data_IF_603987082378
#
_entry.id   IF_603987082378
#
_cell.length_a   1.000
_cell.length_b   1.000
_cell.length_c   1.000
_cell.angle_alpha   90.00
_cell.angle_beta   90.00
_cell.angle_gamma   90.00
#
_symmetry.space_group_name_H-M   'P 1'
#
loop_
_entity.id
_entity.type
_entity.pdbx_description
1 polymer ?
#
# COMPACT_ATOMS: atom_id res chain seq x y z
N UNK A 1 -39.35 15.47 -5.52
CA UNK A 1 -38.42 14.80 -4.22
C UNK A 1 -38.07 13.81 -4.21
N UNK A 2 -36.42 13.37 -4.56
CA UNK A 2 -35.93 11.95 -4.92
C UNK A 2 -35.44 11.46 -3.48
N UNK A 3 -35.34 10.86 -2.44
CA UNK A 3 -35.35 10.54 -1.70
C UNK A 3 -33.42 9.81 -1.69
N UNK A 4 -32.26 10.29 -1.63
CA UNK A 4 -31.11 10.00 -2.17
C UNK A 4 -30.60 8.93 -0.47
N UNK A 5 -30.68 7.73 -1.07
CA UNK A 5 -30.69 6.69 -0.04
C UNK A 5 -29.04 7.12 0.58
N UNK A 6 -28.68 7.12 1.70
CA UNK A 6 -27.08 7.51 2.31
C UNK A 6 -26.31 6.76 1.26
N UNK A 7 -25.46 7.37 0.94
CA UNK A 7 -24.17 6.61 0.39
C UNK A 7 -23.83 5.88 1.76
N UNK A 8 -23.65 4.71 0.91
CA UNK A 8 -22.98 3.65 1.82
C UNK A 8 -21.09 4.12 2.23
N UNK A 9 -21.55 4.26 3.69
CA UNK A 9 -20.26 4.29 4.72
C UNK A 9 -19.01 3.77 4.36
N UNK A 10 -18.10 4.12 3.42
CA UNK A 10 -17.22 3.06 3.61
C UNK A 10 -16.24 2.97 4.79
N UNK A 11 -16.01 1.32 5.18
CA UNK A 11 -15.34 1.09 6.23
C UNK A 11 -14.22 1.55 6.45
N UNK A 12 -13.94 2.26 6.88
CA UNK A 12 -12.40 3.26 7.35
C UNK A 12 -12.02 2.83 8.75
N UNK A 13 -11.24 1.97 9.39
CA UNK A 13 -10.25 1.66 10.54
C UNK A 13 -9.98 0.58 11.09
N UNK A 14 -9.74 0.10 12.08
CA UNK A 14 -9.27 -1.39 12.60
C UNK A 14 -10.33 -2.24 12.40
N UNK A 15 -9.73 -3.23 11.81
CA UNK A 15 -11.23 -4.37 11.71
C UNK A 15 -11.55 -4.44 13.48
N UNK A 16 -12.90 -4.37 13.58
CA UNK A 16 -13.22 -4.12 14.48
C UNK A 16 -14.48 -3.65 14.75
N UNK A 17 -14.82 -2.22 14.33
CA UNK A 17 -15.59 -1.81 14.37
C UNK A 17 -15.41 -0.48 14.98
N UNK A 18 -16.21 0.78 15.42
CA UNK A 18 -15.58 2.33 15.84
C UNK A 18 -15.06 1.95 17.53
N UNK A 19 -13.48 2.40 17.61
CA UNK A 19 -13.59 2.66 18.76
C UNK A 19 -14.47 3.65 19.38
N UNK A 20 -15.18 3.88 20.55
CA UNK A 20 -15.53 5.17 21.48
C UNK A 20 -14.24 5.98 21.20
N UNK A 21 -13.48 5.71 21.22
CA UNK A 21 -11.90 6.93 21.59
C UNK A 21 -11.36 7.21 20.05
N UNK A 22 -11.91 7.06 19.06
CA UNK A 22 -11.77 7.49 18.12
C UNK A 22 -10.79 6.77 17.19
N UNK A 23 -9.99 7.01 15.74
CA UNK A 23 -8.92 6.41 15.13
C UNK A 23 -7.65 7.50 14.84
N UNK A 24 -6.57 7.05 13.99
CA UNK A 24 -6.06 8.35 13.47
C UNK A 24 -6.20 7.80 12.14
N UNK A 25 -6.44 8.38 11.06
CA UNK A 25 -6.34 8.52 9.77
C UNK A 25 -5.17 8.97 9.02
N UNK A 26 -4.75 8.44 8.15
CA UNK A 26 -3.87 8.63 7.79
C UNK A 26 -3.70 9.23 6.15
N UNK A 27 -3.86 10.40 6.02
CA UNK A 27 -3.92 10.35 3.83
C UNK A 27 -2.81 11.53 3.64
N UNK A 28 -2.63 10.87 2.21
CA UNK A 28 -1.23 11.52 1.65
C UNK A 28 -1.89 12.51 0.73
N UNK A 29 -2.91 12.91 0.43
CA UNK A 29 -3.69 13.75 -0.20
C UNK A 29 -4.75 14.38 0.66
N UNK A 30 -4.72 15.66 0.70
CA UNK A 30 -6.58 16.46 1.56
C UNK A 30 -6.80 16.84 -0.67
N UNK A 31 -7.99 16.53 -0.63
CA UNK A 31 -8.74 16.64 -2.13
C UNK A 31 -9.06 18.26 -1.94
N UNK A 32 -10.00 18.14 -0.81
CA UNK A 32 -10.53 19.24 -0.72
C UNK A 32 -10.99 19.93 0.66
N UNK A 33 -10.55 21.11 0.49
CA UNK A 33 -10.85 21.79 2.15
C UNK A 33 -12.06 23.56 1.63
N UNK A 34 -13.33 23.11 2.61
CA UNK A 34 -14.29 24.03 2.71
C UNK A 34 -14.56 24.88 4.73
N UNK A 35 -13.72 25.58 4.43
CA UNK A 35 -13.67 25.77 6.28
C UNK A 35 -15.09 26.39 6.58
N UNK A 36 -15.92 27.13 5.46
CA UNK A 36 -17.33 27.44 5.92
C UNK A 36 -18.47 26.82 6.13
N UNK A 37 -18.26 25.07 5.26
CA UNK A 37 -19.27 24.14 5.56
C UNK A 37 -18.34 23.63 6.94
N UNK A 38 -17.08 23.77 7.67
CA UNK A 38 -16.43 22.79 8.63
C UNK A 38 -16.43 21.40 7.89
N UNK A 39 -16.23 21.52 6.51
CA UNK A 39 -15.51 20.03 5.92
C UNK A 39 -14.14 19.91 4.61
N UNK A 40 -14.33 18.66 4.91
CA UNK A 40 -13.06 18.54 4.29
C UNK A 40 -13.00 16.82 3.65
N UNK A 41 -12.26 16.82 2.48
CA UNK A 41 -12.43 16.08 1.65
C UNK A 41 -10.82 14.90 1.69
N UNK A 42 -10.55 14.22 1.81
CA UNK A 42 -9.13 13.57 1.56
C UNK A 42 -9.00 11.83 0.93
N UNK A 43 -8.08 11.74 -0.06
CA UNK A 43 -8.04 10.50 -0.08
C UNK A 43 -7.58 9.57 0.27
N UNK A 44 -7.82 8.22 0.49
CA UNK A 44 -7.36 7.28 1.00
C UNK A 44 -6.90 6.12 0.15
N UNK A 45 -5.05 6.41 -0.01
CA UNK A 45 -4.72 5.27 -0.83
C UNK A 45 -5.07 3.81 -0.97
N UNK A 46 -5.01 3.33 0.87
CA UNK A 46 -5.37 1.97 1.54
C UNK A 46 -6.97 1.63 1.01
N UNK A 47 -7.30 2.47 -0.17
CA UNK A 47 -8.55 1.83 -0.46
C UNK A 47 -8.72 2.49 -1.79
N UNK A 48 -8.16 2.17 -2.96
CA UNK A 48 -8.03 2.54 -4.21
C UNK A 48 -8.53 3.80 -4.43
N UNK A 49 -7.86 5.02 -3.63
CA UNK A 49 -7.71 6.53 -3.61
C UNK A 49 -8.99 7.14 -3.65
N UNK A 50 -10.05 5.87 -3.01
CA UNK A 50 -11.38 6.59 -2.63
C UNK A 50 -11.38 7.63 -1.63
N UNK A 51 -12.53 8.85 -2.09
CA UNK A 51 -12.50 10.01 -1.34
C UNK A 51 -13.68 9.83 0.27
N UNK A 52 -13.03 10.45 1.21
CA UNK A 52 -13.73 10.57 2.11
C UNK A 52 -14.16 11.89 3.02
N UNK A 53 -15.27 12.45 2.78
CA UNK A 53 -15.50 13.73 3.59
C UNK A 53 -15.51 13.38 4.93
N UNK A 54 -14.58 14.42 5.93
CA UNK A 54 -14.61 14.62 7.09
C UNK A 54 -15.35 16.06 7.53
N UNK A 55 -16.32 15.79 8.47
CA UNK A 55 -17.08 16.74 9.50
C UNK A 55 -15.64 17.46 9.77
N UNK A 56 -15.36 18.44 10.44
CA UNK A 56 -14.49 19.13 11.68
C UNK A 56 -14.95 19.80 12.82
N UNK A 57 -14.27 19.05 13.88
CA UNK A 57 -15.06 19.66 15.05
C UNK A 57 -13.90 21.21 15.38
N UNK A 58 -15.16 22.07 16.04
CA UNK A 58 -14.77 23.76 16.17
C UNK A 58 -13.92 23.76 16.95
N UNK A 59 -13.18 22.50 17.86
CA UNK A 59 -11.18 22.40 18.44
C UNK A 59 -10.22 22.62 17.32
N UNK A 60 -10.82 21.96 16.22
CA UNK A 60 -9.75 21.43 14.73
C UNK A 60 -9.91 22.56 13.77
N UNK A 61 -10.78 23.52 13.92
CA UNK A 61 -11.12 24.90 12.95
C UNK A 61 -9.44 25.22 12.49
N UNK A 62 -9.22 26.04 13.42
CA UNK A 62 -7.67 26.51 13.21
C UNK A 62 -6.68 25.47 12.43
N UNK A 63 -6.63 24.36 12.66
CA UNK A 63 -5.56 23.66 11.95
C UNK A 63 -6.33 23.56 10.71
N UNK A 64 -7.54 23.59 10.19
CA UNK A 64 -8.04 22.86 8.97
C UNK A 64 -7.54 24.45 8.32
N UNK A 65 -7.56 25.69 8.77
CA UNK A 65 -6.88 26.57 7.45
C UNK A 65 -5.48 26.57 7.48
N UNK A 66 -4.99 25.88 8.25
CA UNK A 66 -3.16 25.60 7.82
C UNK A 66 -3.28 24.37 6.26
N UNK A 67 -4.25 23.39 6.39
CA UNK A 67 -4.34 22.58 6.01
C UNK A 67 -4.51 23.34 4.46
N UNK A 68 -3.76 22.71 3.28
CA UNK A 68 -3.94 23.02 1.54
C UNK A 68 -4.26 21.73 0.70
N UNK A 69 -4.96 21.94 -0.18
CA UNK A 69 -5.20 20.72 -1.29
C UNK A 69 -3.80 20.05 -1.56
N UNK A 70 -3.46 19.40 -1.64
CA UNK A 70 -2.03 18.35 -1.90
C UNK A 70 -1.01 17.76 -0.85
N UNK A 71 -1.85 18.24 0.72
CA UNK A 71 -1.22 18.02 1.77
C UNK A 71 -1.39 17.01 1.85
N UNK A 72 -0.16 16.27 2.52
CA UNK A 72 -0.18 14.94 3.51
C UNK A 72 -0.67 15.03 5.41
N UNK A 73 -1.52 14.52 5.34
CA UNK A 73 -1.90 14.25 7.10
C UNK A 73 -2.39 13.89 7.78
N UNK A 74 -2.28 13.73 9.13
CA UNK A 74 -2.51 12.56 9.77
C UNK A 74 -3.62 12.94 10.34
N UNK A 75 -4.73 12.64 11.25
CA UNK A 75 -6.32 12.68 11.22
C UNK A 75 -6.33 12.24 12.86
N UNK A 76 -7.04 12.84 13.20
CA UNK A 76 -7.80 12.03 14.38
C UNK A 76 -9.26 12.06 14.52
N UNK A 77 -9.72 11.13 13.85
CA UNK A 77 -11.34 11.21 13.15
C UNK A 77 -11.94 10.05 14.88
N UNK A 78 -13.20 11.01 14.98
CA UNK A 78 -14.22 9.86 16.01
C UNK A 78 -15.28 10.11 14.84
N UNK A 79 -16.05 8.71 15.56
CA UNK A 79 -17.82 8.36 14.97
C UNK A 79 -18.46 8.95 15.70
N UNK A 80 -19.53 9.77 15.46
CA UNK A 80 -20.66 10.47 16.57
C UNK A 80 -21.94 10.54 15.78
N UNK A 81 -22.98 10.05 15.63
CA UNK A 81 -24.23 9.95 15.33
C UNK A 81 -24.11 9.58 13.65
N UNK A 82 -23.10 8.54 13.63
CA UNK A 82 -23.18 7.98 11.92
C UNK A 82 -22.40 9.43 11.05
N UNK A 83 -21.76 10.04 11.72
CA UNK A 83 -20.69 11.11 10.94
C UNK A 83 -19.23 11.08 11.42
N UNK A 84 -18.71 11.29 10.71
CA UNK A 84 -17.08 11.13 10.77
C UNK A 84 -16.63 12.63 10.96
N UNK A 85 -16.06 12.72 12.49
CA UNK A 85 -15.87 14.22 12.60
C UNK A 85 -13.83 14.13 13.12
N UNK A 86 -13.17 14.70 12.45
CA UNK A 86 -11.78 15.10 12.42
C UNK A 86 -11.71 15.90 13.69
N UNK A 87 -11.11 15.76 15.09
CA UNK A 87 -10.75 15.94 15.73
C UNK A 87 -9.36 17.14 16.15
N UNK A 88 -8.41 16.94 15.34
CA UNK A 88 -7.19 17.47 15.20
C UNK A 88 -6.77 17.33 13.95
N UNK A 89 -5.75 17.63 13.46
CA UNK A 89 -4.66 17.69 12.32
C UNK A 89 -3.48 18.02 12.71
N UNK A 90 -2.85 16.95 11.77
CA UNK A 90 -1.10 17.14 11.83
C UNK A 90 -0.32 17.19 10.45
N UNK A 91 -0.58 18.16 9.93
CA UNK A 91 -0.08 18.30 8.31
C UNK A 91 1.53 17.72 8.81
N UNK A 92 1.51 16.61 7.70
CA UNK A 92 2.42 15.77 7.27
C UNK A 92 3.45 16.90 6.51
N UNK A 93 5.02 16.99 6.87
CA UNK A 93 5.86 17.96 5.65
C UNK A 93 6.09 17.26 4.16
N UNK A 94 5.40 18.07 3.49
CA UNK A 94 5.36 17.88 1.81
C UNK A 94 6.57 16.96 1.98
N UNK A 95 6.43 15.72 1.22
CA UNK A 95 8.04 15.32 1.07
C UNK A 95 8.54 15.52 -0.39
N UNK A 96 9.94 16.49 -0.05
CA UNK A 96 10.15 16.74 -1.51
C UNK A 96 9.93 15.72 -2.46
N UNK A 97 10.69 14.70 -2.28
CA UNK A 97 10.38 13.89 -3.60
C UNK A 97 9.30 13.05 -3.60
N UNK A 98 7.95 13.23 -3.47
CA UNK A 98 6.61 13.78 -3.63
C UNK A 98 6.37 13.88 -4.79
N UNK A 99 6.98 14.93 -5.37
CA UNK A 99 6.14 15.68 -6.51
C UNK A 99 7.49 15.21 -7.88
N UNK A 100 8.54 14.69 -7.48
CA UNK A 100 9.36 13.86 -8.30
C UNK A 100 9.00 12.73 -8.32
N UNK A 101 8.64 11.84 -7.70
CA UNK A 101 7.56 10.33 -7.53
C UNK A 101 6.45 10.39 -8.66
N UNK A 102 5.48 11.29 -8.42
CA UNK A 102 4.38 11.93 -8.72
C UNK A 102 4.86 11.60 -10.82
N UNK A 103 6.04 12.70 -10.88
CA UNK A 103 6.07 12.74 -12.11
C UNK A 103 7.22 11.59 -12.96
N UNK A 104 8.08 10.59 -12.10
CA UNK A 104 8.72 9.58 -12.25
C UNK A 104 7.57 8.20 -12.79
N UNK A 105 6.19 8.14 -12.19
CA UNK A 105 5.33 7.48 -12.11
C UNK A 105 4.27 7.44 -13.00
N UNK A 106 4.62 8.42 -13.74
CA UNK A 106 4.02 8.89 -15.17
C UNK A 106 4.76 8.72 -16.59
N UNK A 107 6.16 8.97 -15.90
CA UNK A 107 7.04 8.90 -17.47
C UNK A 107 7.49 7.23 -17.33
N UNK A 108 7.19 6.35 -16.43
CA UNK A 108 7.37 4.75 -16.46
C UNK A 108 6.63 4.02 -17.50
N UNK A 109 5.65 5.53 -17.93
CA UNK A 109 4.38 4.78 -19.49
C UNK A 109 5.20 5.76 -20.08
N UNK A 110 6.08 6.15 -19.79
CA UNK A 110 6.76 7.13 -21.79
C UNK A 110 7.02 6.13 -22.84
N UNK A 111 6.30 7.27 -24.05
CA UNK A 111 6.54 6.25 -25.19
C UNK A 111 8.39 5.93 -25.36
N UNK A 112 8.86 7.22 -25.09
CA UNK A 112 10.62 6.92 -25.40
C UNK A 112 11.19 5.97 -23.78
N UNK A 113 12.18 4.87 -24.37
CA UNK A 113 12.39 4.12 -23.32
C UNK A 113 13.49 4.33 -22.18
N UNK A 114 14.03 5.63 -22.57
CA UNK A 114 15.22 6.43 -21.81
C UNK A 114 14.32 6.90 -20.52
N UNK A 115 12.88 8.10 -21.19
CA UNK A 115 12.41 7.80 -19.58
C UNK A 115 11.96 6.83 -18.80
N UNK A 116 11.12 5.97 -19.30
CA UNK A 116 11.06 4.71 -18.38
C UNK A 116 11.94 4.25 -17.84
N UNK A 117 13.29 3.85 -18.35
CA UNK A 117 14.54 3.81 -17.66
C UNK A 117 14.95 4.47 -16.60
N UNK A 118 14.89 6.16 -16.91
CA UNK A 118 14.92 7.07 -15.90
C UNK A 118 14.37 6.62 -14.66
N UNK A 119 13.16 6.82 -14.88
CA UNK A 119 11.80 7.09 -13.79
C UNK A 119 11.78 5.36 -12.89
N UNK A 120 11.88 4.14 -13.86
CA UNK A 120 11.99 3.36 -12.90
C UNK A 120 13.43 2.93 -11.87
N UNK A 121 14.94 3.76 -12.84
CA UNK A 121 15.43 3.98 -11.63
C UNK A 121 15.97 5.06 -10.09
N UNK A 122 14.91 5.86 -10.80
CA UNK A 122 14.78 7.41 -9.42
C UNK A 122 13.68 6.75 -8.85
N UNK A 123 12.24 5.83 -8.83
CA UNK A 123 11.50 5.36 -8.26
C UNK A 123 11.94 4.39 -7.01
N UNK A 124 12.87 3.76 -7.86
CA UNK A 124 13.77 2.69 -7.15
C UNK A 124 14.69 3.24 -5.83
N UNK A 125 15.38 4.47 -6.52
CA UNK A 125 16.10 5.10 -5.27
C UNK A 125 15.32 5.78 -3.71
N UNK A 126 14.18 6.72 -4.21
CA UNK A 126 13.51 6.86 -3.60
C UNK A 126 12.55 5.99 -2.71
N UNK A 127 12.54 4.41 -2.90
CA UNK A 127 12.01 3.33 -2.48
C UNK A 127 10.29 3.69 -2.68
N UNK A 128 10.33 4.14 -3.40
CA UNK A 128 8.81 4.27 -4.00
C UNK A 128 7.95 3.27 -3.90
N UNK A 129 7.10 2.91 -3.20
CA UNK A 129 6.28 1.67 -2.65
C UNK A 129 4.80 1.80 -3.83
N UNK A 130 4.58 2.74 -4.38
CA UNK A 130 3.42 3.23 -5.14
C UNK A 130 3.73 2.32 -6.69
N UNK A 131 4.93 2.99 -6.89
CA UNK A 131 5.72 2.39 -8.33
C UNK A 131 6.11 0.72 -7.95
N UNK A 132 5.63 -0.03 -7.16
CA UNK A 132 5.54 -1.44 -7.21
C UNK A 132 5.07 -1.88 -8.33
N UNK A 133 3.68 -1.78 -8.40
CA UNK A 133 2.47 -2.44 -9.73
C UNK A 133 3.13 -1.70 -11.43
N UNK A 134 4.07 -0.69 -11.60
CA UNK A 134 4.32 0.00 -12.53
C UNK A 134 5.65 -1.15 -13.11
N UNK A 135 6.54 -1.28 -11.50
CA UNK A 135 7.78 -1.38 -12.05
C UNK A 135 7.87 -2.98 -12.04
N UNK A 136 6.85 -3.40 -11.51
CA UNK A 136 6.48 -5.19 -12.05
C UNK A 136 5.65 -5.19 -13.84
N UNK A 137 4.92 -4.28 -14.07
CA UNK A 137 4.66 -4.20 -15.59
C UNK A 137 6.29 -3.81 -16.22
N UNK A 138 7.21 -3.23 -15.85
CA UNK A 138 8.38 -2.80 -16.49
C UNK A 138 9.13 -4.07 -16.50
N UNK A 139 9.10 -5.21 -15.58
CA UNK A 139 10.13 -6.22 -16.00
C UNK A 139 9.58 -7.25 -17.43
N UNK A 140 8.87 -6.95 -18.15
CA UNK A 140 8.65 -7.30 -19.52
C UNK A 140 8.32 -5.92 -20.39
N UNK A 141 9.06 -5.10 -20.12
CA UNK A 141 9.27 -4.29 -21.13
C UNK A 141 9.97 -4.62 -22.41
N UNK A 142 9.50 -4.54 -23.42
CA UNK A 142 10.24 -4.54 -24.71
C UNK A 142 11.90 -3.89 -24.81
N UNK A 143 12.40 -3.37 -24.41
CA UNK A 143 14.13 -2.88 -23.77
C UNK A 143 14.23 -3.35 -22.47
N UNK A 144 15.57 -3.93 -22.79
CA UNK A 144 16.39 -4.73 -21.54
C UNK A 144 16.78 -3.85 -20.67
N UNK A 145 17.31 -3.05 -20.85
CA UNK A 145 18.04 -1.43 -19.98
C UNK A 145 16.53 -0.89 -19.16
N UNK A 146 15.45 -1.48 -19.67
CA UNK A 146 13.75 -0.44 -18.68
C UNK A 146 13.60 -1.83 -17.66
N UNK A 147 13.86 -2.84 -18.21
CA UNK A 147 13.60 -4.49 -17.56
C UNK A 147 14.92 -4.61 -16.01
N UNK A 148 16.03 -4.21 -16.67
CA UNK A 148 17.03 -4.18 -15.76
C UNK A 148 16.78 -3.28 -14.57
N UNK A 149 16.51 -2.13 -14.76
CA UNK A 149 15.88 -1.11 -14.15
C UNK A 149 15.04 -1.16 -12.80
N UNK A 150 13.59 -1.75 -13.38
CA UNK A 150 12.77 -2.14 -12.80
C UNK A 150 12.87 -3.32 -11.64
N UNK A 151 13.66 -4.51 -12.17
CA UNK A 151 14.23 -5.17 -11.80
C UNK A 151 14.93 -4.74 -10.35
N UNK A 152 16.59 -4.47 -10.66
CA UNK A 152 17.26 -3.71 -9.47
C UNK A 152 16.35 -2.46 -8.58
N UNK A 153 15.10 -1.62 -9.08
CA UNK A 153 14.44 -1.10 -8.12
C UNK A 153 13.65 -1.73 -7.15
N UNK A 154 12.90 -2.73 -7.53
CA UNK A 154 12.36 -3.94 -6.70
C UNK A 154 12.93 -4.28 -5.80
N UNK A 155 13.72 -4.72 -6.07
CA UNK A 155 14.92 -4.94 -4.61
C UNK A 155 15.65 -4.05 -4.30
N UNK A 156 15.59 -2.82 -3.96
CA UNK A 156 16.13 -1.70 -3.30
C UNK A 156 14.99 -1.25 -2.58
N UNK A 157 13.24 -0.88 -3.40
CA UNK A 157 12.21 -1.04 -2.50
C UNK A 157 11.98 -2.19 -1.16
N UNK A 158 12.45 -3.36 -1.85
CA UNK A 158 12.51 -4.88 -0.81
C UNK A 158 11.43 -5.23 -0.30
N UNK A 159 11.16 -5.05 1.12
CA UNK A 159 10.31 -6.43 1.57
C UNK A 159 8.38 -5.91 0.93
N UNK A 160 8.44 -4.70 0.76
CA UNK A 160 7.03 -3.92 0.60
C UNK A 160 6.84 -4.65 -0.99
N UNK A 161 7.76 -4.22 -1.87
CA UNK A 161 7.38 -5.39 -3.20
C UNK A 161 6.92 -6.62 -3.37
N UNK A 162 7.01 -7.47 -2.19
CA UNK A 162 6.72 -8.94 -1.88
C UNK A 162 5.32 -9.55 -2.45
N UNK A 163 4.60 -8.51 -2.20
CA UNK A 163 3.20 -9.19 -1.93
C UNK A 163 2.73 -9.06 -3.45
N UNK A 164 3.41 -7.91 -4.07
CA UNK A 164 3.02 -7.99 -5.57
C UNK A 164 3.64 -8.91 -6.91
N UNK A 165 4.83 -8.98 -6.17
CA UNK A 165 5.74 -10.22 -6.84
C UNK A 165 5.05 -11.48 -6.47
N UNK A 166 4.34 -12.48 -5.42
CA UNK A 166 4.10 -13.68 -4.68
C UNK A 166 3.06 -14.01 -5.96
N UNK A 167 2.21 -13.52 -6.49
CA UNK A 167 1.53 -14.31 -7.63
C UNK A 167 2.05 -14.41 -8.87
N UNK A 168 2.81 -14.02 -9.02
CA UNK A 168 4.14 -14.62 -10.16
C UNK A 168 4.80 -15.29 -10.00
N UNK A 169 5.49 -15.69 -8.91
CA UNK A 169 6.01 -16.72 -8.80
C UNK A 169 5.55 -18.41 -9.49
N UNK A 170 4.19 -18.32 -9.94
CA UNK A 170 3.61 -19.26 -11.05
C UNK A 170 3.04 -18.59 -12.38
N UNK A 171 3.36 -17.99 -12.68
CA UNK A 171 3.51 -17.21 -14.30
C UNK A 171 4.13 -18.71 -15.32
N UNK A 172 3.53 -18.27 -16.07
CA UNK A 172 4.31 -19.42 -17.18
C UNK A 172 4.44 -18.57 -17.93
N UNK A 173 5.13 -17.43 -18.03
CA UNK A 173 6.11 -16.53 -18.61
C UNK A 173 7.65 -17.25 -17.85
N UNK A 174 7.98 -18.26 -18.00
CA UNK A 174 9.49 -18.42 -17.78
C UNK A 174 10.55 -17.60 -17.14
N UNK A 175 10.80 -16.13 -17.78
CA UNK A 175 11.36 -15.01 -17.79
C UNK A 175 11.08 -14.70 -16.45
N UNK A 176 10.15 -14.04 -16.45
CA UNK A 176 9.33 -13.39 -15.49
C UNK A 176 9.24 -14.40 -14.33
N UNK A 177 8.88 -15.70 -14.46
CA UNK A 177 8.81 -15.89 -13.11
C UNK A 177 10.14 -16.45 -12.43
N UNK A 178 11.60 -16.40 -13.14
CA UNK A 178 12.85 -16.44 -12.74
C UNK A 178 13.05 -15.11 -12.35
N UNK A 179 13.08 -13.89 -13.16
CA UNK A 179 13.50 -12.75 -12.39
C UNK A 179 12.66 -12.28 -11.42
N UNK A 180 11.33 -12.39 -11.04
CA UNK A 180 10.79 -12.11 -9.59
C UNK A 180 11.42 -13.48 -8.60
N UNK A 181 11.71 -14.72 -8.76
CA UNK A 181 12.51 -15.35 -7.72
C UNK A 181 13.23 -15.05 -7.48
N UNK A 182 14.79 -14.66 -8.57
CA UNK A 182 15.78 -13.44 -8.29
C UNK A 182 15.12 -12.17 -7.19
N UNK A 183 14.32 -11.60 -7.42
CA UNK A 183 14.39 -10.41 -7.07
C UNK A 183 14.49 -10.54 -5.52
N UNK A 184 13.17 -11.28 -5.16
CA UNK A 184 11.85 -12.63 -3.69
C UNK A 184 13.82 -12.79 -2.89
N UNK A 185 14.84 -13.11 -3.65
CA UNK A 185 15.83 -14.00 -2.88
C UNK A 185 16.85 -12.52 -3.00
N UNK A 186 17.18 -11.73 -3.81
CA UNK A 186 17.83 -10.61 -3.39
C UNK A 186 17.42 -10.03 -2.48
N UNK A 187 15.95 -9.67 -2.13
CA UNK A 187 15.33 -8.64 -1.25
C UNK A 187 16.23 -9.55 0.24
N UNK A 188 16.17 -11.02 0.01
CA UNK A 188 16.63 -11.51 1.37
C UNK A 188 15.48 -11.41 2.52
N UNK A 189 16.19 -10.91 3.98
CA UNK A 189 15.18 -11.49 4.85
C UNK A 189 14.13 -10.51 4.96
N UNK A 190 14.06 -8.91 4.50
CA UNK A 190 12.60 -8.60 4.49
C UNK A 190 11.50 -9.17 3.50
N UNK A 191 12.07 -10.28 2.52
CA UNK A 191 10.80 -11.09 2.14
C UNK A 191 10.51 -12.11 2.80
N UNK A 192 11.10 -12.76 4.00
CA UNK A 192 10.46 -13.82 4.50
C UNK A 192 9.51 -13.58 5.19
N UNK A 193 8.64 -12.54 5.67
CA UNK A 193 7.50 -12.12 6.30
C UNK A 193 6.95 -12.25 5.47
N UNK A 194 6.44 -11.32 4.61
CA UNK A 194 5.34 -11.50 3.21
C UNK A 194 5.31 -12.98 2.94
N UNK A 195 6.43 -13.22 2.82
CA UNK A 195 6.00 -15.16 2.22
C UNK A 195 5.37 -15.81 2.88
N UNK A 196 5.91 -15.89 4.44
CA UNK A 196 5.45 -16.46 5.20
C UNK A 196 3.42 -16.14 5.53
N UNK A 197 3.59 -15.02 4.99
CA UNK A 197 1.73 -14.59 5.29
C UNK A 197 0.99 -14.93 3.96
N UNK A 198 1.69 -14.82 2.64
CA UNK A 198 1.17 -15.16 1.42
C UNK A 198 0.80 -16.91 1.93
N UNK A 199 1.42 -17.74 2.91
CA UNK A 199 1.45 -19.35 2.44
C UNK A 199 -0.07 -19.63 3.20
N UNK A 200 -0.71 -18.56 4.05
CA UNK A 200 -2.20 -18.82 4.29
C UNK A 200 -2.80 -19.26 3.47
N UNK A 201 -2.93 -18.81 2.48
CA UNK A 201 -3.56 -18.03 1.63
C UNK A 201 -3.79 -18.58 0.05
N UNK A 202 -2.42 -19.29 -0.17
CA UNK A 202 -2.35 -19.50 -1.22
C UNK A 202 -2.53 -20.71 -1.80
N UNK A 203 -2.65 -21.48 -3.05
CA UNK A 203 -3.25 -22.49 -3.76
C UNK A 203 -1.73 -23.51 -3.76
N UNK A 204 -2.40 -24.98 -3.39
CA UNK A 204 -1.07 -26.01 -3.50
C UNK A 204 -0.03 -25.16 -4.00
N UNK A 205 -0.11 -25.16 -5.54
CA UNK A 205 1.30 -24.45 -6.59
C UNK A 205 1.56 -23.26 -6.10
N UNK A 206 1.42 -22.83 -5.70
CA UNK A 206 1.84 -21.57 -5.07
C UNK A 206 2.83 -21.62 -3.92
N UNK A 207 2.14 -22.29 -3.03
CA UNK A 207 2.31 -22.54 -1.78
C UNK A 207 3.79 -23.38 -1.96
N UNK A 208 3.80 -24.41 -2.69
CA UNK A 208 5.04 -25.45 -3.45
C UNK A 208 6.31 -24.32 -3.88
N UNK A 209 5.95 -23.07 -4.59
CA UNK A 209 6.86 -22.33 -5.09
C UNK A 209 7.68 -21.20 -3.92
N UNK A 210 6.39 -20.84 -3.09
CA UNK A 210 7.18 -20.29 -2.06
C UNK A 210 7.69 -20.78 -0.71
N UNK A 211 7.33 -21.99 -0.97
CA UNK A 211 8.36 -22.85 0.12
C UNK A 211 10.12 -22.96 -0.91
N UNK A 212 9.93 -23.08 -1.67
CA UNK A 212 11.27 -23.50 -2.54
C UNK A 212 11.93 -22.06 -3.03
N UNK A 213 11.41 -20.88 -2.45
CA UNK A 213 11.93 -19.99 -2.22
C UNK A 213 12.37 -19.64 -1.26
N UNK A 214 11.88 -19.82 -0.13
CA UNK A 214 12.14 -19.80 1.40
C UNK A 214 13.94 -20.50 1.50
N UNK A 215 13.35 -21.83 1.34
CA UNK A 215 14.68 -23.10 1.39
C UNK A 215 15.51 -22.61 0.42
N UNK A 216 15.73 -21.81 -0.54
CA UNK A 216 16.80 -21.38 -0.92
C UNK A 216 17.43 -19.68 -0.80
N UNK A 217 16.53 -19.42 0.26
CA UNK A 217 17.08 -18.48 1.16
C UNK A 217 17.59 -18.83 2.11
N UNK A 218 17.66 -20.27 2.90
CA UNK A 218 18.13 -20.67 3.77
C UNK A 218 16.83 -20.39 4.99
N UNK A 219 15.36 -20.29 4.83
CA UNK A 219 14.58 -19.96 5.77
C UNK A 219 13.83 -21.93 6.03
N UNK A 220 13.47 -21.72 6.54
CA UNK A 220 12.71 -23.29 7.54
C UNK A 220 11.62 -22.38 8.15
N UNK A 221 10.30 -22.48 7.46
CA UNK A 221 8.96 -22.29 8.25
C UNK A 221 8.88 -23.20 9.38
N UNK A 222 8.67 -22.68 10.48
CA UNK A 222 8.46 -23.55 11.87
C UNK A 222 7.06 -24.35 11.37
N UNK A 223 6.42 -25.24 11.57
CA UNK A 223 5.47 -25.93 11.77
C UNK A 223 4.32 -24.95 12.19
N UNK A 224 3.46 -25.19 11.90
CA UNK A 224 2.14 -24.28 13.17
C UNK A 224 2.51 -25.35 13.91
N UNK A 225 2.49 -25.36 15.43
CA UNK A 225 2.15 -25.87 16.53
C UNK A 225 0.41 -25.80 16.08
N UNK A 226 0.16 -26.98 15.53
CA UNK A 226 -1.63 -27.21 16.03
C UNK A 226 -1.65 -26.80 17.16
N UNK A 227 -2.51 -26.11 17.72
CA UNK A 227 -3.08 -25.21 18.11
C UNK A 227 -3.96 -26.71 19.77
N UNK A 228 -3.26 -27.16 20.08
CA UNK A 228 -3.52 -28.13 21.07
C UNK A 228 -5.24 -27.68 21.10
N UNK A 229 -6.43 -28.02 21.03
CA UNK A 229 -7.67 -28.30 21.32
C UNK A 229 -7.59 -28.45 22.67
N UNK A 230 -7.79 -27.76 23.78
CA UNK A 230 -7.89 -28.34 24.91
C UNK A 230 -9.42 -28.99 24.61
N UNK A 231 -9.18 -29.84 25.09
CA UNK A 231 -10.26 -31.22 25.21
C UNK A 231 -10.71 -30.66 26.20
N UNK A 232 -12.12 -30.31 26.81
CA UNK A 232 -12.47 -29.72 28.47
C UNK A 232 -12.83 -31.51 28.98
N UNK A 233 -12.01 -31.85 29.70
CA UNK A 233 -12.40 -32.81 30.60
C UNK A 233 -13.44 -32.54 31.22
N UNK A 234 -14.61 -32.99 30.73
CA UNK A 234 -15.76 -33.50 31.43
C UNK A 234 -15.96 -34.20 32.83
N UNK A 235 -15.50 -33.38 34.09
CA UNK A 235 -15.96 -34.30 35.15
C UNK A 235 -17.03 -34.48 35.99
#
# INVERSE_FOLDING_TARGET
>A
MADEAPAKLIQIGPKGGPKKDGFNLVTERVVAVNPEAKQFEVELLAYDGKTVLLDVAEEALEDLKQIKVGDGATIRVVEEGGRRIAKSFKIRAKDPNAAKADAMLLDLKDPHWLNRKYAAEILGELKETRAVGPLVEALIDEVGDVRQRAYDSLIKIGGSAVPSLVPLLVSEEDELRQSVTEIIRKIGKPAVEPLATALTDADDRLKTRIMKVLDRMGYKPKPKEEAKAEVPRLG
#
